data_IF_829233703461
#
_entry.id   IF_829233703461
#
_cell.length_a   1.000
_cell.length_b   1.000
_cell.length_c   1.000
_cell.angle_alpha   90.00
_cell.angle_beta   90.00
_cell.angle_gamma   90.00
#
_symmetry.space_group_name_H-M   'P 1'
#
loop_
_entity.id
_entity.type
_entity.pdbx_description
1 polymer ?
#
# COMPACT_ATOMS: atom_id res chain seq x y z
N UNK A 1 -23.37 -4.42 -13.12
CA UNK A 1 -22.76 -5.16 -12.02
C UNK A 1 -21.23 -5.24 -11.66
N UNK A 2 -20.79 -4.78 -12.02
CA UNK A 2 -19.33 -5.36 -12.08
C UNK A 2 -18.47 -3.58 -11.94
N UNK A 3 -19.54 -2.58 -12.77
CA UNK A 3 -19.31 -1.19 -12.58
C UNK A 3 -19.50 -0.90 -10.72
N UNK A 4 -20.38 -1.50 -10.14
CA UNK A 4 -20.84 -1.22 -8.95
C UNK A 4 -20.42 -1.61 -8.17
N UNK A 5 -19.78 -2.92 -8.52
CA UNK A 5 -18.77 -3.93 -7.60
C UNK A 5 -17.61 -3.03 -7.38
N UNK A 6 -16.86 -2.64 -8.68
CA UNK A 6 -16.02 -1.89 -8.49
C UNK A 6 -15.82 -0.59 -7.68
N UNK A 7 -16.92 0.08 -7.75
CA UNK A 7 -16.82 1.29 -7.49
C UNK A 7 -16.80 1.35 -5.64
N UNK A 8 -17.74 0.53 -5.54
CA UNK A 8 -17.42 -0.06 -4.00
C UNK A 8 -16.32 -0.31 -3.51
N UNK A 9 -15.28 -1.57 -4.32
CA UNK A 9 -13.96 -1.80 -3.92
C UNK A 9 -13.25 -1.14 -3.72
N UNK A 10 -13.52 0.48 -4.65
CA UNK A 10 -12.59 1.43 -4.54
C UNK A 10 -13.03 2.48 -3.40
N UNK A 11 -14.09 2.73 -3.22
CA UNK A 11 -15.01 3.89 -1.86
C UNK A 11 -14.04 2.71 -0.82
N UNK A 12 -13.91 1.19 -0.95
CA UNK A 12 -13.46 1.02 0.53
C UNK A 12 -11.48 0.66 0.58
N UNK A 13 -11.25 0.33 -0.57
CA UNK A 13 -9.84 0.94 -0.24
C UNK A 13 -9.70 2.28 0.04
N UNK A 14 -10.44 3.46 -0.89
CA UNK A 14 -9.96 4.82 -0.44
C UNK A 14 -10.14 5.18 1.21
N UNK A 15 -11.32 4.79 1.85
CA UNK A 15 -10.95 4.61 3.19
C UNK A 15 -10.34 4.09 3.54
N UNK A 16 -9.54 2.97 3.63
CA UNK A 16 -8.37 2.15 4.30
C UNK A 16 -7.30 2.66 3.99
N UNK A 17 -6.87 3.90 2.60
CA UNK A 17 -5.86 4.85 2.55
C UNK A 17 -5.68 5.70 3.69
N UNK A 18 -6.99 6.36 4.02
CA UNK A 18 -7.60 7.72 4.81
C UNK A 18 -7.21 7.30 5.98
N UNK A 19 -7.72 6.09 6.15
CA UNK A 19 -7.40 5.31 8.11
C UNK A 19 -5.76 4.79 8.10
N UNK A 20 -5.07 4.70 7.04
CA UNK A 20 -3.58 4.44 6.75
C UNK A 20 -2.74 5.44 7.04
N UNK A 21 -3.50 6.66 6.75
CA UNK A 21 -2.60 7.84 6.64
C UNK A 21 -2.80 8.35 8.47
N UNK A 22 -4.07 8.16 8.81
CA UNK A 22 -4.20 8.28 10.11
C UNK A 22 -3.31 7.67 11.30
N UNK A 23 -3.09 6.36 10.63
CA UNK A 23 -2.45 5.49 11.59
C UNK A 23 -0.74 5.75 11.36
N UNK A 24 -0.44 6.54 10.01
CA UNK A 24 0.92 6.70 10.10
C UNK A 24 1.20 8.40 10.85
N UNK A 25 0.48 9.26 11.22
CA UNK A 25 0.58 10.06 12.14
C UNK A 25 0.50 9.57 13.57
N UNK A 26 -0.55 8.92 13.51
CA UNK A 26 -0.09 8.87 15.03
C UNK A 26 0.36 7.75 15.87
N UNK A 27 0.91 7.00 14.47
CA UNK A 27 1.68 6.10 15.16
C UNK A 27 2.82 6.01 16.30
N UNK A 28 2.55 5.35 17.12
CA UNK A 28 3.52 5.67 18.42
C UNK A 28 4.60 5.06 18.22
N UNK A 29 4.90 4.22 17.15
CA UNK A 29 6.50 3.60 17.28
C UNK A 29 6.81 3.32 16.04
N UNK A 30 8.07 3.25 15.74
CA UNK A 30 8.36 3.37 13.99
C UNK A 30 7.94 2.41 13.88
N UNK A 31 7.82 0.91 14.32
CA UNK A 31 7.30 -0.38 13.85
C UNK A 31 6.16 -0.31 13.39
N UNK A 32 4.54 0.56 14.40
CA UNK A 32 3.74 0.80 13.72
C UNK A 32 3.49 1.78 12.34
N UNK A 33 4.18 2.60 12.72
CA UNK A 33 4.30 3.88 10.81
C UNK A 33 4.63 2.59 9.99
N UNK A 34 6.19 1.51 10.05
CA UNK A 34 6.22 0.77 9.14
C UNK A 34 5.14 -0.47 8.52
N UNK A 35 4.69 -0.95 9.36
CA UNK A 35 3.21 -1.41 9.44
C UNK A 35 2.24 -0.59 8.42
N UNK A 36 1.47 0.71 8.87
CA UNK A 36 1.10 1.42 8.07
C UNK A 36 1.56 1.33 6.56
N UNK A 37 2.66 1.68 6.39
CA UNK A 37 3.10 2.07 5.15
C UNK A 37 2.70 0.79 4.23
N UNK A 38 3.30 -0.50 5.01
CA UNK A 38 3.60 -1.65 4.01
C UNK A 38 1.25 -1.67 3.51
N UNK A 39 0.77 -1.52 4.75
CA UNK A 39 -0.51 -1.48 4.50
C UNK A 39 -0.90 -0.67 3.47
N UNK A 40 -0.33 0.91 2.95
CA UNK A 40 -0.71 1.77 1.96
C UNK A 40 -0.45 1.20 0.66
N UNK A 41 0.95 0.87 0.95
CA UNK A 41 1.18 -0.16 -0.63
C UNK A 41 0.36 -0.73 -1.06
N UNK A 42 -0.06 -1.84 -0.04
CA UNK A 42 -1.26 -2.85 -0.48
C UNK A 42 -2.56 -2.44 -1.13
N UNK A 43 -2.59 -1.11 -0.57
CA UNK A 43 -3.99 -0.32 -0.67
C UNK A 43 -3.69 0.23 -2.20
N UNK A 44 -2.69 0.85 -2.44
CA UNK A 44 -3.06 1.59 -3.64
C UNK A 44 -2.48 0.55 -5.14
N UNK A 45 -1.48 -0.83 -4.34
CA UNK A 45 -1.67 -1.67 -5.50
C UNK A 45 -2.88 -1.96 -5.92
N UNK A 46 -3.80 -2.50 -4.57
CA UNK A 46 -5.29 -2.82 -5.38
C UNK A 46 -5.88 -1.65 -5.70
N UNK A 47 -6.20 -0.39 -5.67
CA UNK A 47 -6.62 0.40 -6.33
C UNK A 47 -6.14 0.48 -8.63
N UNK A 48 -5.12 0.51 -8.00
CA UNK A 48 -4.57 0.08 -9.52
C UNK A 48 -4.94 -0.84 -10.13
N UNK A 49 -5.09 -2.34 -9.60
CA UNK A 49 -5.85 -3.20 -10.32
C UNK A 49 -7.40 -3.20 -10.54
N UNK A 50 -7.86 -2.61 -9.75
CA UNK A 50 -9.46 -2.27 -10.16
C UNK A 50 -9.15 -1.16 -10.58
N UNK A 51 -8.77 0.02 -10.66
CA UNK A 51 -8.66 0.88 -12.20
C UNK A 51 -8.34 0.33 -13.77
N UNK A 52 -7.29 -0.61 -13.61
CA UNK A 52 -6.97 -1.69 -14.91
C UNK A 52 -8.00 -2.66 -14.80
N UNK A 53 -8.77 -2.61 -14.67
CA UNK A 53 -10.08 -3.85 -14.45
C UNK A 53 -11.09 -2.71 -15.07
N UNK A 54 -11.62 -1.66 -14.81
CA UNK A 54 -12.62 -0.94 -14.96
C UNK A 54 -11.94 -0.14 -16.73
N UNK A 55 -10.64 0.04 -16.82
CA UNK A 55 -10.05 0.46 -18.03
C UNK A 55 -10.08 -0.24 -18.91
N UNK A 56 -10.12 -1.88 -18.74
CA UNK A 56 -9.63 -2.75 -19.83
C UNK A 56 -8.72 -3.02 -20.00
N UNK A 57 -7.64 -2.30 -19.51
CA UNK A 57 -5.82 -2.17 -19.86
C UNK A 57 -4.98 -2.85 -18.77
N UNK A 58 -3.97 -3.69 -18.91
CA UNK A 58 -2.95 -4.47 -18.77
C UNK A 58 -1.75 -3.58 -18.04
N UNK A 59 -1.93 -2.19 -18.79
CA UNK A 59 -0.69 -1.17 -18.12
C UNK A 59 -0.91 -1.02 -16.48
N UNK A 60 -1.65 -0.79 -15.98
CA UNK A 60 -1.99 -0.51 -14.72
C UNK A 60 -1.61 -1.99 -13.85
N UNK A 61 -1.34 -3.38 -14.16
CA UNK A 61 -1.55 -4.12 -13.88
C UNK A 61 -0.08 -3.96 -13.87
N UNK A 62 0.85 -3.67 -14.70
CA UNK A 62 2.41 -4.05 -14.89
C UNK A 62 3.22 -2.99 -13.70
N UNK A 63 2.12 -1.65 -13.61
CA UNK A 63 2.61 -0.84 -12.69
C UNK A 63 2.68 -1.14 -11.10
N UNK A 64 1.31 -1.96 -11.10
CA UNK A 64 0.92 -2.84 -10.01
C UNK A 64 2.07 -3.37 -9.36
N UNK A 65 2.41 -4.09 -10.09
CA UNK A 65 3.36 -5.42 -9.97
C UNK A 65 5.12 -4.53 -9.75
N UNK A 66 5.02 -3.45 -10.35
CA UNK A 66 6.33 -2.59 -10.12
C UNK A 66 6.34 -2.26 -8.65
N UNK A 67 5.51 -1.85 -8.23
CA UNK A 67 4.76 -0.84 -6.97
C UNK A 67 4.95 -2.14 -6.01
N UNK A 68 4.40 -3.25 -6.07
CA UNK A 68 4.41 -3.90 -5.17
C UNK A 68 6.08 -4.64 -4.74
N UNK A 69 6.90 -4.37 -6.14
CA UNK A 69 8.39 -4.88 -5.72
C UNK A 69 9.01 -4.03 -5.21
N UNK A 70 8.81 -2.71 -5.32
CA UNK A 70 9.49 -1.67 -4.55
C UNK A 70 8.66 -1.47 -3.44
N UNK A 71 7.56 -1.79 -3.06
CA UNK A 71 7.70 -1.47 -1.41
C UNK A 71 8.07 -2.93 -0.63
N UNK A 72 7.93 -4.23 -1.34
CA UNK A 72 8.06 -5.61 -0.56
C UNK A 72 10.33 -4.71 -0.65
N UNK A 73 11.01 -4.18 -0.82
CA UNK A 73 11.96 -3.81 -1.01
C UNK A 73 12.46 -2.42 0.21
N UNK A 74 11.21 -1.87 0.02
CA UNK A 74 10.94 -1.37 1.10
C UNK A 74 10.99 -1.22 2.75
N UNK A 75 10.38 -2.29 2.50
CA UNK A 75 9.61 -2.70 3.81
C UNK A 75 10.52 -3.76 4.77
N UNK A 76 11.36 -4.32 3.60
CA UNK A 76 12.54 -5.04 4.32
C UNK A 76 13.53 -4.40 4.84
N UNK A 77 13.89 -3.19 3.61
CA UNK A 77 15.01 -2.36 4.35
C UNK A 77 14.10 -1.58 5.52
N UNK A 78 13.03 -1.29 6.10
CA UNK A 78 13.07 -0.37 7.17
C UNK A 78 13.11 -1.71 8.51
N UNK A 79 12.28 -2.93 8.11
CA UNK A 79 12.21 -3.96 8.89
C UNK A 79 14.42 -4.32 9.19
N UNK A 80 14.62 -4.05 8.54
CA UNK A 80 16.47 -4.59 9.10
C UNK A 80 16.74 -3.19 9.83
N UNK A 81 16.47 -2.43 9.29
CA UNK A 81 16.82 -0.85 10.16
C UNK A 81 16.08 -1.14 11.66
N UNK A 82 14.80 -1.54 11.91
CA UNK A 82 14.62 -1.54 12.97
C UNK A 82 15.37 -2.79 14.10
N UNK A 83 15.68 -3.52 13.44
CA UNK A 83 16.52 -5.36 14.20
C UNK A 83 17.60 -4.94 14.44
N UNK A 84 18.30 -3.72 13.36
CA UNK A 84 19.51 -3.16 14.01
C UNK A 84 19.39 -1.94 14.90
N UNK A 85 18.22 -1.35 15.33
CA UNK A 85 18.65 -0.08 16.36
C UNK A 85 18.78 0.73 15.61
N UNK A 86 19.91 0.81 14.94
CA UNK A 86 20.29 2.22 14.33
C UNK A 86 21.33 1.90 13.54
N UNK A 87 20.82 2.02 12.33
CA UNK A 87 21.28 1.83 10.88
C UNK A 87 23.09 1.68 11.04
N UNK A 88 23.41 2.94 11.55
CA UNK A 88 24.88 3.25 11.68
C UNK A 88 25.51 2.59 12.09
N UNK A 89 25.45 1.87 12.86
CA UNK A 89 25.57 1.00 14.37
C UNK A 89 26.17 -0.16 13.67
#
# INVERSE_FOLDING_TARGET
>A
MIEMALFFAASCYGLALILDLWRIAQGPTSADRILALDTMVINVIALLVLYGIWRGTAIYFEAAMLIAMVGFVSTVAYCRYLLRGNIIE
#
